data_IF_613487913546
#
_entry.id   IF_613487913546
#
_cell.length_a   1.000
_cell.length_b   1.000
_cell.length_c   1.000
_cell.angle_alpha   90.00
_cell.angle_beta   90.00
_cell.angle_gamma   90.00
#
_symmetry.space_group_name_H-M   'P 1'
#
loop_
_entity.id
_entity.type
_entity.pdbx_description
1 polymer ?
#
# COMPACT_ATOMS: atom_id res chain seq x y z
N UNK A 1 -5.20 -35.26 -62.86
CA UNK A 1 -4.50 -34.42 -63.48
C UNK A 1 -4.35 -33.11 -62.68
N UNK A 2 -5.76 -32.61 -61.94
CA UNK A 2 -5.57 -31.14 -61.30
C UNK A 2 -4.27 -30.83 -60.22
N UNK A 3 -4.34 -31.39 -59.59
CA UNK A 3 -3.05 -31.29 -58.59
C UNK A 3 -1.22 -31.10 -59.05
N UNK A 4 -1.11 -31.17 -60.43
CA UNK A 4 0.32 -30.86 -60.64
C UNK A 4 0.27 -29.70 -61.36
N UNK A 5 -0.28 -29.17 -61.79
CA UNK A 5 -1.33 -27.81 -62.47
C UNK A 5 -1.20 -26.74 -61.22
N UNK A 6 -1.40 -27.28 -59.94
CA UNK A 6 -1.84 -26.18 -59.13
C UNK A 6 -0.24 -26.15 -58.43
N UNK A 7 0.15 -27.39 -58.22
CA UNK A 7 1.79 -27.34 -57.95
C UNK A 7 2.57 -26.69 -58.52
N UNK A 8 2.27 -26.47 -60.14
CA UNK A 8 3.21 -25.98 -61.00
C UNK A 8 2.93 -24.39 -60.98
N UNK A 9 1.56 -23.76 -60.73
CA UNK A 9 1.73 -22.98 -61.04
C UNK A 9 1.94 -22.24 -59.54
N UNK A 10 2.24 -22.89 -58.54
CA UNK A 10 2.27 -22.13 -56.94
C UNK A 10 3.73 -22.16 -57.22
N UNK A 11 4.69 -22.90 -57.74
CA UNK A 11 6.01 -22.82 -58.08
C UNK A 11 6.51 -21.73 -59.21
N UNK A 12 5.79 -21.53 -59.97
CA UNK A 12 5.94 -20.29 -60.94
C UNK A 12 5.45 -18.90 -60.13
N UNK A 13 4.42 -18.84 -59.34
CA UNK A 13 4.22 -17.94 -58.42
C UNK A 13 5.39 -17.38 -57.46
N UNK A 14 5.90 -18.31 -56.67
CA UNK A 14 7.10 -18.28 -55.66
C UNK A 14 8.03 -17.68 -56.68
N UNK A 15 8.75 -18.41 -57.40
CA UNK A 15 9.60 -18.38 -58.50
C UNK A 15 9.95 -16.42 -59.04
N UNK A 16 8.73 -15.97 -59.22
CA UNK A 16 8.35 -14.95 -59.91
C UNK A 16 8.26 -14.01 -58.36
N UNK A 17 8.18 -14.09 -57.52
CA UNK A 17 8.08 -13.46 -56.52
C UNK A 17 9.84 -13.57 -55.76
N UNK A 18 10.50 -14.60 -55.88
CA UNK A 18 11.81 -15.02 -55.98
C UNK A 18 12.79 -14.13 -56.72
N UNK A 19 12.04 -14.30 -58.06
CA UNK A 19 12.72 -13.41 -59.45
C UNK A 19 12.55 -11.70 -59.54
N UNK A 20 11.53 -11.12 -58.44
CA UNK A 20 11.29 -9.79 -58.33
C UNK A 20 12.70 -9.54 -57.64
N UNK A 21 13.17 -8.84 -58.79
CA UNK A 21 15.23 -8.73 -58.56
C UNK A 21 14.72 -6.94 -57.76
N UNK A 22 13.63 -7.02 -57.10
CA UNK A 22 14.23 -5.48 -56.02
C UNK A 22 15.35 -6.08 -55.12
N UNK A 23 16.41 -6.51 -55.33
CA UNK A 23 17.36 -6.97 -54.37
C UNK A 23 17.83 -5.51 -53.78
N UNK A 24 17.27 -5.39 -52.79
CA UNK A 24 18.03 -4.28 -52.06
C UNK A 24 19.31 -4.43 -51.63
N UNK A 25 20.03 -3.21 -52.21
CA UNK A 25 21.38 -3.35 -51.96
C UNK A 25 21.70 -3.50 -51.08
N UNK A 26 23.31 -4.00 -50.93
CA UNK A 26 23.84 -4.54 -49.85
C UNK A 26 23.79 -3.23 -48.66
N UNK A 27 24.16 -1.82 -49.05
CA UNK A 27 23.72 -1.21 -48.47
C UNK A 27 22.16 -0.30 -47.71
N UNK A 28 21.49 -1.07 -49.05
CA UNK A 28 20.27 -0.65 -48.22
C UNK A 28 19.46 -1.75 -46.98
N UNK A 29 20.52 -2.93 -47.15
CA UNK A 29 20.13 -3.95 -46.10
C UNK A 29 20.94 -3.55 -45.05
N UNK A 30 22.09 -3.09 -44.88
CA UNK A 30 22.86 -1.95 -43.46
C UNK A 30 21.93 -1.12 -42.99
N UNK A 31 21.44 -0.79 -44.07
CA UNK A 31 20.81 0.66 -43.26
C UNK A 31 19.39 0.15 -42.86
N UNK A 32 18.70 -0.69 -43.47
CA UNK A 32 17.36 -1.56 -42.94
C UNK A 32 17.69 -2.24 -41.19
N UNK A 33 18.71 -2.95 -41.50
CA UNK A 33 19.29 -3.64 -40.12
C UNK A 33 19.90 -2.63 -39.01
N UNK A 34 20.32 -1.19 -39.64
CA UNK A 34 20.73 -0.52 -38.59
C UNK A 34 20.09 0.28 -37.90
N UNK A 35 18.29 0.51 -38.91
CA UNK A 35 17.31 1.89 -38.74
C UNK A 35 16.49 0.70 -37.30
N UNK A 36 16.33 -0.77 -37.58
CA UNK A 36 15.51 -1.79 -37.07
C UNK A 36 16.58 -1.68 -35.68
N UNK A 37 18.13 -2.16 -35.64
CA UNK A 37 18.72 -1.84 -34.30
C UNK A 37 18.38 -0.68 -33.53
N UNK A 38 18.59 0.12 -33.94
CA UNK A 38 18.55 1.67 -33.23
C UNK A 38 16.86 2.01 -32.95
N UNK A 39 15.63 1.26 -33.54
CA UNK A 39 14.50 1.24 -33.18
C UNK A 39 14.18 0.07 -31.83
N UNK A 40 15.07 -0.62 -31.89
CA UNK A 40 14.87 -1.82 -31.14
C UNK A 40 15.82 -1.21 -29.71
N UNK A 41 16.47 -1.10 -29.86
CA UNK A 41 17.23 -0.05 -28.23
C UNK A 41 16.32 0.94 -27.88
N UNK A 42 15.63 1.93 -28.41
CA UNK A 42 14.35 2.56 -28.35
C UNK A 42 13.41 1.86 -27.63
N UNK A 43 12.57 1.20 -28.18
CA UNK A 43 12.18 0.49 -27.23
C UNK A 43 11.85 0.03 -26.18
N UNK A 44 13.14 -0.80 -26.47
CA UNK A 44 13.96 -1.51 -25.06
C UNK A 44 14.22 -0.45 -24.02
N UNK A 45 14.85 0.51 -23.99
CA UNK A 45 15.21 1.74 -22.97
C UNK A 45 13.85 1.98 -22.65
N UNK A 46 12.40 2.27 -23.14
CA UNK A 46 11.92 3.12 -23.12
C UNK A 46 11.18 2.37 -22.06
N UNK A 47 10.40 1.23 -22.55
CA UNK A 47 9.54 0.29 -21.72
C UNK A 47 10.21 0.06 -20.93
N UNK A 48 11.26 0.02 -19.92
CA UNK A 48 12.18 -0.22 -18.64
C UNK A 48 12.21 1.14 -17.54
N UNK A 49 12.18 2.35 -18.71
CA UNK A 49 11.76 3.72 -18.20
C UNK A 49 9.89 3.81 -17.66
N UNK A 50 9.06 3.80 -18.51
CA UNK A 50 7.74 3.38 -18.50
C UNK A 50 7.88 2.78 -17.45
N UNK A 51 8.38 1.32 -16.81
CA UNK A 51 7.61 0.31 -16.14
C UNK A 51 8.15 1.09 -14.49
N UNK A 52 9.25 1.93 -14.55
CA UNK A 52 9.65 2.02 -13.26
C UNK A 52 9.49 3.72 -13.29
N UNK A 53 8.83 4.08 -14.24
CA UNK A 53 7.55 5.37 -13.91
C UNK A 53 6.24 4.99 -13.40
N UNK A 54 5.77 3.51 -13.66
CA UNK A 54 4.40 3.24 -13.67
C UNK A 54 5.03 2.70 -12.12
N UNK A 55 5.52 1.65 -12.23
CA UNK A 55 5.88 1.60 -10.73
C UNK A 55 5.94 2.52 -9.34
N UNK A 56 6.39 3.41 -9.54
CA UNK A 56 6.51 4.48 -8.65
C UNK A 56 5.23 5.42 -8.71
N UNK A 57 4.66 5.16 -9.87
CA UNK A 57 3.04 6.33 -9.49
C UNK A 57 2.65 5.36 -9.22
N UNK A 58 2.27 4.29 -9.52
CA UNK A 58 1.44 3.40 -9.03
C UNK A 58 1.85 2.75 -7.27
N UNK A 59 2.99 2.74 -6.53
CA UNK A 59 2.97 2.78 -5.37
C UNK A 59 2.40 3.55 -4.72
N UNK A 60 2.70 5.20 -5.07
CA UNK A 60 2.44 5.98 -4.27
C UNK A 60 0.61 5.90 -4.81
N UNK A 61 0.09 5.80 -5.51
CA UNK A 61 -1.08 6.36 -5.29
C UNK A 61 -2.37 5.14 -4.74
N UNK A 62 -1.50 3.43 -4.53
CA UNK A 62 -1.98 2.74 -3.64
C UNK A 62 -1.44 3.02 -2.14
N UNK A 63 -0.22 3.88 -1.66
CA UNK A 63 0.05 4.50 -0.40
C UNK A 63 -1.25 5.66 -0.38
N UNK A 64 -1.85 6.29 -1.00
CA UNK A 64 -2.79 7.64 -1.19
C UNK A 64 -4.19 6.88 -0.64
N UNK A 65 -4.73 5.34 -1.38
CA UNK A 65 -5.43 4.79 -1.35
C UNK A 65 -5.58 4.37 0.14
N UNK A 66 -4.46 3.32 0.52
CA UNK A 66 -4.11 3.36 2.01
C UNK A 66 -4.73 4.01 3.43
N UNK A 67 -4.04 5.11 2.79
CA UNK A 67 -4.24 6.25 3.83
C UNK A 67 -6.12 6.60 4.25
N UNK A 68 -6.29 7.00 2.58
CA UNK A 68 -7.39 7.45 2.27
C UNK A 68 -8.72 6.56 3.36
N UNK A 69 -8.74 5.33 2.66
CA UNK A 69 -8.86 4.23 3.53
C UNK A 69 -9.14 4.02 5.06
N UNK A 70 -7.81 4.00 5.79
CA UNK A 70 -7.34 4.62 6.68
C UNK A 70 -7.75 4.99 7.79
N UNK A 71 -8.20 6.63 6.81
CA UNK A 71 -8.85 7.79 7.42
C UNK A 71 -9.83 7.46 7.26
N UNK A 72 -10.97 7.06 6.42
CA UNK A 72 -12.45 6.32 6.61
C UNK A 72 -13.02 5.73 7.91
N UNK A 73 -11.95 4.38 8.19
CA UNK A 73 -12.11 3.65 8.93
C UNK A 73 -11.81 4.09 10.42
N UNK A 74 -10.97 5.06 10.61
CA UNK A 74 -10.82 5.76 11.87
C UNK A 74 -12.11 6.75 12.21
N UNK A 75 -12.52 7.24 10.94
CA UNK A 75 -13.68 8.13 10.99
C UNK A 75 -15.00 7.83 11.80
N UNK A 76 -15.48 6.45 11.15
CA UNK A 76 -16.47 5.53 11.31
C UNK A 76 -16.53 5.07 12.54
N UNK A 77 -14.98 4.31 12.80
CA UNK A 77 -14.49 4.18 14.64
C UNK A 77 -14.35 4.87 15.90
N UNK A 78 -14.33 6.39 15.38
CA UNK A 78 -14.42 7.68 16.64
C UNK A 78 -16.14 8.32 16.48
N UNK A 79 -16.62 7.78 15.59
CA UNK A 79 -18.06 8.72 15.06
C UNK A 79 -19.03 7.71 15.83
N UNK A 80 -18.29 6.43 16.22
CA UNK A 80 -19.62 5.32 16.99
C UNK A 80 -19.40 5.57 18.34
N UNK A 81 -18.45 6.44 19.00
CA UNK A 81 -18.29 6.63 20.23
C UNK A 81 -19.50 7.08 20.57
N UNK A 82 -19.78 6.43 22.09
CA UNK A 82 -20.45 6.74 22.81
C UNK A 82 -20.47 7.31 24.40
N UNK A 83 -19.06 7.38 24.79
CA UNK A 83 -18.83 8.20 25.57
C UNK A 83 -17.10 8.31 25.42
N UNK A 84 -16.99 9.58 26.18
CA UNK A 84 -15.34 9.30 25.76
C UNK A 84 -14.73 9.96 27.92
N UNK A 85 -13.24 9.75 27.41
CA UNK A 85 -12.74 9.66 28.72
C UNK A 85 -11.14 10.25 28.65
N UNK A 86 -10.47 10.69 29.51
CA UNK A 86 -9.09 10.70 29.03
C UNK A 86 -8.12 9.72 29.72
N UNK A 87 -7.26 9.09 28.55
CA UNK A 87 -6.92 7.90 28.72
C UNK A 87 -5.15 8.34 29.33
N UNK A 88 -5.08 9.43 30.07
CA UNK A 88 -3.77 9.98 30.23
C UNK A 88 -2.86 10.54 28.87
N UNK A 89 -1.86 9.79 29.24
CA UNK A 89 -0.73 10.14 28.14
C UNK A 89 -1.24 8.89 26.94
N UNK A 90 -2.01 8.19 26.74
CA UNK A 90 -2.31 7.42 25.96
C UNK A 90 -2.93 7.95 24.95
N UNK A 91 -3.41 9.14 25.04
CA UNK A 91 -4.05 9.45 24.23
C UNK A 91 -6.20 9.20 24.85
N UNK A 92 -6.95 9.68 24.00
CA UNK A 92 -8.93 9.25 24.67
C UNK A 92 -8.88 8.08 24.35
N UNK A 93 -10.16 7.89 25.48
CA UNK A 93 -10.44 6.53 25.74
C UNK A 93 -12.14 6.48 25.06
N UNK A 94 -12.91 5.81 24.08
CA UNK A 94 -13.55 5.76 24.49
C UNK A 94 -14.60 4.59 24.23
N UNK A 95 -16.04 4.48 24.70
CA UNK A 95 -16.61 3.59 24.79
C UNK A 95 -17.50 2.82 23.45
N UNK A 96 -17.40 1.72 23.00
CA UNK A 96 -18.20 1.11 21.60
C UNK A 96 -19.43 0.84 22.33
N UNK A 97 -21.04 1.22 21.49
CA UNK A 97 -21.77 0.42 21.96
C UNK A 97 -22.18 -1.10 20.96
N UNK A 98 -21.03 -0.99 20.11
CA UNK A 98 -21.02 -2.23 19.68
C UNK A 98 -20.18 -3.34 19.86
N UNK A 99 -19.57 -3.01 20.46
CA UNK A 99 -18.23 -3.97 21.33
C UNK A 99 -18.76 -4.08 23.01
N UNK A 100 -19.56 -2.90 23.52
CA UNK A 100 -19.57 -3.02 24.87
C UNK A 100 -18.68 -3.00 25.59
N UNK A 101 -16.97 -2.15 25.04
CA UNK A 101 -16.21 -2.19 25.68
C UNK A 101 -15.31 -0.72 25.68
N UNK A 102 -14.96 -0.47 26.43
CA UNK A 102 -13.56 0.63 26.24
C UNK A 102 -12.80 0.36 25.59
N UNK A 103 -12.18 1.47 24.32
CA UNK A 103 -11.43 1.25 23.65
C UNK A 103 -10.27 2.31 23.08
N UNK A 104 -9.12 2.17 22.62
CA UNK A 104 -8.74 3.54 22.18
C UNK A 104 -8.15 3.19 20.57
N UNK A 105 -7.74 4.21 20.30
CA UNK A 105 -6.83 3.81 18.98
C UNK A 105 -5.64 3.70 19.43
N UNK A 106 -4.38 2.82 18.97
CA UNK A 106 -2.92 2.62 19.32
C UNK A 106 -2.12 1.97 17.52
N UNK A 107 -1.33 2.09 17.93
CA UNK A 107 -0.34 2.13 16.92
C UNK A 107 0.89 1.00 17.32
N UNK A 108 0.29 -0.73 16.32
CA UNK A 108 1.37 -1.97 16.34
C UNK A 108 2.69 -1.39 15.80
N UNK A 109 3.69 -1.47 16.33
CA UNK A 109 4.92 -1.39 15.57
C UNK A 109 5.19 -2.55 14.55
N UNK A 110 5.46 -2.48 13.34
CA UNK A 110 6.14 -3.51 12.26
C UNK A 110 7.58 -3.89 12.87
N UNK A 111 7.73 -5.07 13.00
CA UNK A 111 8.54 -6.10 13.27
C UNK A 111 8.89 -6.67 12.55
N UNK A 112 9.69 -7.26 12.00
CA UNK A 112 9.81 -8.00 10.62
C UNK A 112 10.53 -9.48 11.61
N UNK A 113 10.36 -10.58 10.74
CA UNK A 113 10.30 -12.02 11.59
C UNK A 113 12.05 -12.17 11.50
N UNK A 114 12.33 -12.50 12.85
CA UNK A 114 13.83 -12.27 13.25
C UNK A 114 14.09 -11.79 13.84
N UNK A 115 13.37 -10.35 14.25
CA UNK A 115 14.59 -9.23 14.56
C UNK A 115 14.01 -9.61 16.15
N UNK A 116 15.92 -9.12 16.53
CA UNK A 116 15.84 -9.43 18.09
C UNK A 116 15.10 -8.95 19.08
N UNK A 117 13.91 -9.01 19.63
CA UNK A 117 13.37 -8.43 21.23
C UNK A 117 14.40 -7.88 21.92
N UNK A 118 15.00 -6.63 22.08
CA UNK A 118 15.48 -5.84 22.93
C UNK A 118 14.64 -6.17 24.15
N UNK A 119 15.63 -6.82 25.02
CA UNK A 119 15.38 -7.62 26.08
C UNK A 119 15.13 -6.78 27.26
N UNK A 120 14.12 -6.08 27.56
CA UNK A 120 13.43 -4.92 28.83
C UNK A 120 11.92 -5.90 29.45
N UNK A 121 12.34 -6.76 30.10
CA UNK A 121 11.92 -6.90 31.33
C UNK A 121 10.01 -7.05 31.09
N UNK A 122 9.22 -8.19 30.61
CA UNK A 122 8.45 -8.72 30.99
C UNK A 122 7.87 -9.46 30.02
N UNK A 123 8.73 -11.00 29.49
CA UNK A 123 8.48 -12.41 28.80
C UNK A 123 6.98 -13.11 29.32
N UNK A 124 5.88 -12.62 28.79
CA UNK A 124 4.81 -13.13 28.87
C UNK A 124 4.30 -13.91 27.85
N UNK A 125 4.86 -15.54 28.26
CA UNK A 125 4.62 -16.48 26.99
C UNK A 125 3.37 -16.65 26.70
N UNK A 126 2.75 -16.38 25.81
CA UNK A 126 1.00 -17.05 25.35
C UNK A 126 1.18 -17.38 23.84
N UNK A 127 0.25 -18.38 23.13
CA UNK A 127 0.09 -18.87 22.47
C UNK A 127 -0.50 -18.62 21.22
N UNK A 128 -0.22 -17.38 20.58
CA UNK A 128 -0.89 -17.41 18.91
C UNK A 128 -0.47 -16.35 18.07
N UNK A 129 1.42 -17.02 18.13
CA UNK A 129 2.08 -16.14 17.14
C UNK A 129 1.88 -16.06 15.75
N UNK A 130 0.78 -15.50 15.36
CA UNK A 130 0.38 -14.86 13.81
C UNK A 130 1.54 -13.98 14.29
N UNK A 131 2.99 -14.00 13.24
CA UNK A 131 3.97 -12.99 12.74
C UNK A 131 3.03 -11.53 12.93
N UNK A 132 3.54 -10.62 14.10
CA UNK A 132 3.37 -9.51 14.53
C UNK A 132 3.82 -8.43 12.56
N UNK A 133 4.39 -9.02 11.92
CA UNK A 133 4.38 -8.68 10.51
C UNK A 133 3.23 -8.09 9.64
N UNK A 134 2.24 -9.03 10.19
CA UNK A 134 0.90 -9.17 9.56
C UNK A 134 0.00 -8.34 10.11
N UNK A 135 0.47 -7.91 11.61
CA UNK A 135 -0.67 -6.64 12.21
C UNK A 135 -0.36 -5.23 12.16
N UNK A 136 0.98 -4.94 11.98
CA UNK A 136 1.42 -3.66 11.87
C UNK A 136 0.64 -2.61 11.39
N UNK A 137 0.04 -1.27 11.93
CA UNK A 137 -0.61 -0.84 12.11
C UNK A 137 -1.30 0.46 13.02
N UNK A 138 -2.27 1.18 12.50
CA UNK A 138 -3.34 1.67 13.31
C UNK A 138 -4.22 0.79 13.54
N UNK A 139 -4.52 0.32 14.87
CA UNK A 139 -5.56 -0.31 15.72
C UNK A 139 -6.18 -0.05 16.55
N UNK A 140 -7.79 -0.51 16.67
CA UNK A 140 -8.39 -0.81 18.42
C UNK A 140 -7.71 -1.55 19.18
N UNK A 141 -7.33 -1.30 20.60
CA UNK A 141 -7.19 -1.97 21.59
C UNK A 141 -8.62 -1.95 22.57
N UNK A 142 -8.18 -2.94 22.85
CA UNK A 142 -9.64 -3.05 23.84
C UNK A 142 -8.98 -3.01 25.16
N UNK A 143 -9.39 -2.07 25.97
CA UNK A 143 -8.86 -1.83 27.29
C UNK A 143 -9.56 -3.25 28.44
N UNK A 144 -10.26 -4.08 28.49
CA UNK A 144 -10.99 -4.85 28.78
C UNK A 144 -9.45 -5.87 29.28
N UNK A 145 -9.17 -6.55 28.30
CA UNK A 145 -8.01 -7.59 27.64
C UNK A 145 -6.43 -7.06 27.18
N UNK A 146 -6.59 -5.75 26.33
CA UNK A 146 -5.69 -5.41 25.68
C UNK A 146 -5.30 -5.95 24.57
N UNK A 147 -6.10 -6.70 23.91
CA UNK A 147 -6.84 -6.86 22.81
C UNK A 147 -6.20 -6.09 21.73
N UNK A 148 -5.30 -6.33 20.50
CA UNK A 148 -5.11 -5.12 19.58
C UNK A 148 -5.50 -5.81 18.12
N UNK A 149 -6.60 -4.89 17.66
CA UNK A 149 -6.91 -5.49 16.77
C UNK A 149 -6.99 -4.16 15.25
N UNK A 150 -5.87 -4.81 13.87
CA UNK A 150 -5.83 -3.70 13.03
C UNK A 150 -7.11 -3.12 12.30
N UNK A 151 -7.19 -1.80 12.06
CA UNK A 151 -8.15 -1.03 11.27
C UNK A 151 -8.27 -2.10 9.81
N UNK A 152 -7.03 -1.99 9.49
CA UNK A 152 -6.39 -2.50 8.27
C UNK A 152 -5.47 -3.76 8.19
N UNK A 153 -6.52 -4.83 7.21
CA UNK A 153 -5.44 -6.22 7.20
C UNK A 153 -4.26 -5.84 6.31
N UNK A 154 -3.16 -6.66 6.60
CA UNK A 154 -2.38 -6.66 5.92
C UNK A 154 -2.39 -7.08 4.19
N UNK A 155 -3.49 -7.51 3.91
CA UNK A 155 -3.62 -8.05 2.71
C UNK A 155 -4.61 -6.51 2.10
N UNK A 156 -5.02 -6.14 2.86
CA UNK A 156 -5.83 -4.32 2.14
C UNK A 156 -4.21 -3.55 1.99
N UNK A 157 -3.36 -3.76 2.84
CA UNK A 157 -2.39 -2.56 2.43
C UNK A 157 -1.09 -3.29 1.47
N UNK A 158 -2.41 -4.46 0.78
CA UNK A 158 -0.70 -4.89 -0.03
C UNK A 158 0.45 -5.66 0.66
N UNK A 159 0.11 -5.66 1.21
CA UNK A 159 1.49 -6.42 1.93
C UNK A 159 2.78 -5.80 2.19
N UNK A 160 2.94 -4.32 2.00
CA UNK A 160 4.02 -3.31 1.41
C UNK A 160 3.65 -2.13 2.43
N UNK A 161 2.96 -1.51 2.89
CA UNK A 161 2.38 -0.70 3.57
C UNK A 161 1.83 -1.00 5.31
N UNK A 162 2.57 -0.11 6.05
CA UNK A 162 1.84 -0.36 7.59
C UNK A 162 1.32 1.37 7.57
N UNK A 163 0.60 0.97 8.78
CA UNK A 163 -0.10 2.81 9.06
C UNK A 163 0.56 3.06 10.09
N UNK A 164 0.69 4.58 10.67
CA UNK A 164 0.72 4.84 11.87
C UNK A 164 0.23 6.55 12.13
N UNK A 165 0.05 6.98 13.60
CA UNK A 165 -0.22 8.47 13.94
C UNK A 165 0.62 8.83 15.20
N UNK A 166 0.67 10.12 15.34
CA UNK A 166 1.47 10.68 16.43
C UNK A 166 0.58 10.08 17.73
N UNK A 167 1.02 9.87 18.18
CA UNK A 167 -0.35 8.75 19.56
C UNK A 167 0.01 9.77 20.70
N UNK A 168 1.05 10.86 20.80
CA UNK A 168 1.47 12.22 21.72
C UNK A 168 0.02 13.44 21.20
N UNK A 169 -0.11 13.46 19.74
CA UNK A 169 -0.58 14.33 19.63
C UNK A 169 -2.36 14.35 19.35
N UNK A 170 -2.58 12.98 19.98
CA UNK A 170 -4.23 12.03 19.94
C UNK A 170 -4.76 12.47 21.01
N UNK A 171 -6.52 13.50 21.10
CA UNK A 171 -6.60 14.21 21.59
C UNK A 171 -8.22 14.29 21.29
N UNK A 172 -8.54 14.63 22.47
CA UNK A 172 -10.21 15.22 22.35
C UNK A 172 -10.72 16.40 23.12
N UNK A 173 -11.14 16.79 22.15
CA UNK A 173 -11.53 18.46 22.70
C UNK A 173 -12.65 19.23 21.35
N UNK A 174 -13.33 19.72 21.92
CA UNK A 174 -14.33 20.42 21.25
C UNK A 174 -15.74 19.40 20.66
N UNK A 175 -15.83 18.35 21.27
CA UNK A 175 -16.55 17.85 20.93
C UNK A 175 -16.09 16.84 19.85
N UNK A 176 -14.53 16.80 19.59
CA UNK A 176 -14.23 16.25 18.23
C UNK A 176 -12.91 15.19 18.56
N UNK A 177 -12.80 14.17 18.29
CA UNK A 177 -11.10 13.48 17.93
C UNK A 177 -10.10 14.17 17.21
N UNK A 178 -9.02 14.48 17.17
CA UNK A 178 -8.11 14.85 17.28
C UNK A 178 -6.85 14.18 16.90
N UNK A 179 -6.41 13.29 15.62
CA UNK A 179 -5.80 12.78 15.30
C UNK A 179 -4.63 13.65 14.14
N UNK A 180 -2.97 13.70 14.65
CA UNK A 180 -2.17 14.24 14.17
C UNK A 180 -1.11 13.04 13.49
N UNK A 181 -0.19 13.74 11.91
CA UNK A 181 0.55 12.69 11.34
C UNK A 181 0.03 11.44 11.21
N UNK A 182 -0.84 11.32 10.95
CA UNK A 182 -1.24 10.10 10.01
C UNK A 182 -0.56 9.62 9.28
N UNK A 183 0.26 8.98 8.40
CA UNK A 183 1.54 8.57 7.70
C UNK A 183 0.89 7.08 7.32
N UNK A 184 1.69 6.56 6.03
CA UNK A 184 1.31 5.42 5.63
C UNK A 184 3.08 5.06 4.89
N UNK A 185 3.96 3.98 5.57
CA UNK A 185 5.30 3.62 5.07
C UNK A 185 5.10 2.30 4.55
N UNK A 186 6.33 2.56 3.78
CA UNK A 186 6.66 1.34 3.36
C UNK A 186 7.45 0.55 4.63
N UNK A 187 6.79 -1.10 4.68
CA UNK A 187 7.36 -1.84 5.69
C UNK A 187 8.97 -2.22 5.87
N UNK A 188 9.40 -1.81 4.67
CA UNK A 188 11.03 -2.26 4.06
C UNK A 188 11.42 -0.98 4.55
N UNK A 189 11.25 0.20 5.49
CA UNK A 189 11.90 1.29 5.07
C UNK A 189 11.33 1.86 6.79
N UNK A 190 10.38 1.14 7.46
CA UNK A 190 10.03 1.38 8.98
C UNK A 190 11.61 1.30 9.65
N UNK A 191 12.00 0.41 9.27
CA UNK A 191 13.47 0.41 10.60
C UNK A 191 14.45 1.53 10.23
N UNK A 192 14.69 2.11 9.06
CA UNK A 192 15.23 3.48 8.71
C UNK A 192 15.21 5.08 9.61
N UNK A 193 16.49 5.46 9.97
CA UNK A 193 15.95 6.39 11.07
C UNK A 193 15.62 7.65 10.43
N UNK A 194 15.93 7.61 8.61
CA UNK A 194 14.82 8.78 8.06
C UNK A 194 13.91 8.15 7.05
N UNK A 195 13.40 7.82 7.74
CA UNK A 195 12.12 7.03 6.90
C UNK A 195 11.03 8.12 6.72
N UNK A 196 10.79 8.24 5.37
CA UNK A 196 9.64 9.05 4.96
C UNK A 196 8.38 8.62 4.43
N UNK A 197 7.60 9.02 4.73
CA UNK A 197 6.05 8.49 4.45
C UNK A 197 5.59 8.57 3.08
N UNK A 198 5.25 7.31 2.62
CA UNK A 198 4.59 7.06 1.37
C UNK A 198 3.88 7.80 0.85
N UNK A 199 2.78 8.16 1.93
CA UNK A 199 1.27 8.93 2.36
C UNK A 199 1.15 9.65 3.30
N UNK A 200 0.98 10.84 3.42
CA UNK A 200 0.92 11.69 4.99
C UNK A 200 -0.30 12.75 4.69
N UNK A 201 -0.83 12.54 6.45
CA UNK A 201 -1.53 13.54 6.53
C UNK A 201 -2.05 14.27 7.70
N UNK A 202 -2.04 15.34 7.73
CA UNK A 202 -0.99 16.20 8.99
C UNK A 202 -2.17 15.85 9.62
N UNK A 203 -3.31 16.17 9.47
CA UNK A 203 -4.58 15.89 10.62
C UNK A 203 -5.61 16.05 10.14
N UNK A 204 -6.69 15.03 11.13
CA UNK A 204 -7.63 14.36 10.56
C UNK A 204 -8.74 15.29 12.14
N UNK A 205 -9.85 15.33 11.94
CA UNK A 205 -11.07 15.88 13.00
C UNK A 205 -11.93 15.51 12.50
N UNK A 206 -12.37 14.38 13.63
CA UNK A 206 -13.56 13.67 13.81
C UNK A 206 -14.48 14.30 14.38
N UNK A 207 -15.80 14.66 14.41
CA UNK A 207 -16.84 15.03 15.09
C UNK A 207 -17.73 13.46 15.66
N UNK A 208 -17.72 13.69 17.05
CA UNK A 208 -18.08 12.69 18.12
C UNK A 208 -19.82 12.94 17.87
N UNK A 209 -20.66 12.52 16.70
CA UNK A 209 -22.15 13.09 16.71
C UNK A 209 -23.11 12.66 17.68
N UNK A 210 -22.84 11.47 18.48
CA UNK A 210 -23.29 10.72 19.42
C UNK A 210 -22.88 11.31 20.91
N UNK A 211 -21.74 12.35 20.81
CA UNK A 211 -21.48 12.90 22.35
C UNK A 211 -22.07 14.18 22.49
N UNK A 212 -22.66 14.52 21.49
CA UNK A 212 -23.37 16.02 21.56
C UNK A 212 -24.31 16.47 22.86
N UNK A 213 -23.71 16.86 23.58
CA UNK A 213 -24.24 17.33 24.60
C UNK A 213 -24.30 16.88 26.18
N UNK A 214 -23.34 16.23 25.65
CA UNK A 214 -22.86 15.65 27.20
C UNK A 214 -21.58 16.16 27.71
N UNK A 215 -22.05 17.66 28.20
CA UNK A 215 -21.54 18.54 28.79
C UNK A 215 -20.77 18.17 30.06
N UNK A 216 -19.53 18.06 30.03
CA UNK A 216 -18.08 17.51 31.09
C UNK A 216 -18.95 17.92 32.54
#
# INVERSE_FOLDING_TARGET
MKRQWYQAVKNKIAQRCVRSRAGMTLTEMLAAVLILAMSAVAVAGGVAAVKNAYRKTTEKAEAQQVLATTVELITDVLSEAQQVRSGGDCGPEFFSGETGDWMRLSVMPYQAAGGAQASNGAQVSNEDQISNEDRAGICKEYLSDGTKVPLLSDGAMGGLFCTSFDVDQYRYADSCFILEDINVYYKRDVANADCEPAAHLDKLVVRAVNLEGQDE
#
